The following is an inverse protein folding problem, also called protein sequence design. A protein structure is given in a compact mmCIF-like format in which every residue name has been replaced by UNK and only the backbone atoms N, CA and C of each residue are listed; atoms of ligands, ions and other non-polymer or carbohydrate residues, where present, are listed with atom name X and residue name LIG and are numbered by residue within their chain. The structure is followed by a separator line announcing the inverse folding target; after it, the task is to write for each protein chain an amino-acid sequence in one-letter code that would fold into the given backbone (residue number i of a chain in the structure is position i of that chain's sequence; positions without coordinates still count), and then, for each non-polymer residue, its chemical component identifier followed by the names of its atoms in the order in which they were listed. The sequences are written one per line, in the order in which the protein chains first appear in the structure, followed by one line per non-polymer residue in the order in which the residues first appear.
data_IF_931505808755
#
_entry.id   IF_931505808755
#
_cell.length_a   1.000
_cell.length_b   1.000
_cell.length_c   1.000
_cell.angle_alpha   90.00
_cell.angle_beta   90.00
_cell.angle_gamma   90.00
#
_symmetry.space_group_name_H-M   'P 1'
#
loop_
_entity.id
_entity.type
_entity.pdbx_description
1 polymer ?
#
# COMPACT_ATOMS: atom_id res chain seq x y z
N UNK A 1 6.10 -6.73 -19.07
CA UNK A 1 6.02 -5.34 -19.02
C UNK A 1 5.35 -4.59 -17.93
N UNK A 2 5.90 -3.87 -17.03
CA UNK A 2 5.37 -3.15 -15.78
C UNK A 2 4.55 -2.16 -16.24
N UNK A 3 3.15 -2.26 -16.45
CA UNK A 3 2.28 -1.10 -16.52
C UNK A 3 2.76 -0.04 -15.35
N UNK A 4 3.27 1.40 -15.95
CA UNK A 4 3.43 2.42 -14.83
C UNK A 4 2.04 3.07 -14.32
N UNK A 5 1.37 2.47 -14.66
CA UNK A 5 -0.38 3.47 -13.88
C UNK A 5 -1.52 2.37 -13.33
N UNK A 6 -1.43 0.90 -12.48
CA UNK A 6 -1.78 0.25 -11.64
C UNK A 6 -2.72 1.42 -10.59
N UNK A 7 -3.73 1.76 -10.67
CA UNK A 7 -4.24 1.84 -9.45
C UNK A 7 -4.59 1.42 -8.24
N UNK A 8 -3.68 1.66 -7.04
CA UNK A 8 -3.57 0.64 -6.17
C UNK A 8 -4.39 0.96 -5.23
N UNK A 9 -5.41 0.53 -4.48
CA UNK A 9 -6.28 0.23 -3.39
C UNK A 9 -5.62 -0.79 -2.41
N UNK A 10 -5.59 -0.24 -0.73
CA UNK A 10 -5.60 -0.88 -0.06
C UNK A 10 -6.95 -1.33 0.42
N UNK A 11 -7.33 -2.37 1.06
CA UNK A 11 -8.61 -2.91 1.87
C UNK A 11 -7.82 -3.34 3.66
N UNK A 12 -8.20 -3.15 4.53
CA UNK A 12 -7.99 -3.98 5.80
C UNK A 12 -9.43 -3.80 6.56
N UNK A 13 -9.91 -4.92 7.34
CA UNK A 13 -10.37 -4.78 8.06
C UNK A 13 -10.06 -3.89 9.40
N UNK A 14 -10.41 -3.42 10.29
CA UNK A 14 -10.52 -2.55 11.44
C UNK A 14 -11.09 -3.10 12.47
N UNK A 15 -10.12 -3.51 13.34
CA UNK A 15 -9.68 -4.67 14.60
C UNK A 15 -10.95 -4.20 15.52
N UNK A 16 -10.65 -2.68 15.60
CA UNK A 16 -11.28 -1.74 17.08
C UNK A 16 -12.58 -1.67 17.12
N UNK A 17 -14.07 -2.28 16.21
CA UNK A 17 -15.41 -1.70 15.94
C UNK A 17 -16.19 -3.23 16.05
N UNK A 18 -16.94 -3.18 16.37
CA UNK A 18 -18.22 -4.06 16.56
C UNK A 18 -18.73 -3.95 15.09
N UNK A 19 -18.37 -2.70 14.57
CA UNK A 19 -18.71 -2.77 13.18
C UNK A 19 -18.20 -3.09 12.33
N UNK A 20 -17.60 -4.01 11.67
CA UNK A 20 -16.43 -3.85 10.08
C UNK A 20 -17.02 -3.02 9.56
N UNK A 21 -15.48 -2.45 9.57
CA UNK A 21 -15.12 -0.81 8.43
C UNK A 21 -14.06 -1.16 7.36
N UNK A 22 -14.22 -1.15 6.33
CA UNK A 22 -13.22 -1.31 5.27
C UNK A 22 -12.93 -0.34 4.90
N UNK A 23 -11.54 0.16 5.27
CA UNK A 23 -10.56 1.74 4.59
C UNK A 23 -10.32 1.27 3.61
N UNK A 24 -10.84 1.95 2.35
CA UNK A 24 -9.75 2.11 1.18
C UNK A 24 -8.71 3.41 1.27
N UNK A 25 -7.94 2.94 0.95
CA UNK A 25 -7.08 3.75 0.57
C UNK A 25 -6.66 3.98 -0.86
N UNK A 26 -6.15 5.30 -1.21
CA UNK A 26 -5.47 5.78 -2.84
C UNK A 26 -4.18 5.77 -2.81
N UNK A 27 -3.45 4.34 -3.03
CA UNK A 27 -2.04 4.53 -2.83
C UNK A 27 -1.07 6.18 -3.30
N UNK A 28 -2.00 7.06 -4.13
CA UNK A 28 -1.42 8.38 -5.22
C UNK A 28 -1.62 9.33 -4.07
N UNK A 29 -3.18 9.64 -3.60
CA UNK A 29 -3.22 10.81 -2.91
C UNK A 29 -3.49 10.80 -1.58
N UNK A 30 -3.37 9.16 -0.93
CA UNK A 30 -3.00 8.95 0.58
C UNK A 30 -4.29 9.21 1.45
N UNK A 31 -5.75 9.36 0.68
CA UNK A 31 -6.96 9.96 0.91
C UNK A 31 -7.65 8.59 1.42
N UNK A 32 -8.37 8.44 2.81
CA UNK A 32 -8.74 7.22 3.18
C UNK A 32 -10.21 7.18 3.40
N UNK A 33 -11.08 6.28 2.56
CA UNK A 33 -12.43 6.59 2.36
C UNK A 33 -13.25 5.30 3.42
N UNK A 34 -13.94 5.34 4.29
CA UNK A 34 -14.24 4.01 5.28
C UNK A 34 -15.76 3.68 4.62
N UNK A 35 -15.71 2.54 4.23
CA UNK A 35 -17.27 1.87 3.71
C UNK A 35 -17.49 1.02 4.50
N UNK A 36 -19.02 0.34 4.59
CA UNK A 36 -19.66 -0.45 5.35
C UNK A 36 -19.55 -1.99 4.93
N UNK A 37 -19.04 -2.18 3.72
CA UNK A 37 -18.95 -3.45 2.88
C UNK A 37 -17.75 -3.35 2.08
N UNK A 38 -17.76 -4.28 1.08
CA UNK A 38 -16.46 -3.96 0.27
C UNK A 38 -17.21 -3.98 -0.95
N UNK A 39 -18.71 -4.28 -1.50
CA UNK A 39 -19.47 -4.00 -2.30
C UNK A 39 -19.44 -2.26 -2.51
N UNK A 40 -19.48 -1.45 -1.45
CA UNK A 40 -19.50 -0.16 -1.46
C UNK A 40 -18.05 0.09 -2.05
N UNK A 41 -16.71 -0.37 -2.08
CA UNK A 41 -15.84 -0.24 -2.36
C UNK A 41 -15.28 -0.32 -3.95
N UNK A 42 -16.05 -1.89 -4.71
CA UNK A 42 -16.24 -1.64 -5.58
C UNK A 42 -17.09 -0.96 -6.84
N UNK A 43 -17.78 -0.38 -6.38
CA UNK A 43 -18.78 0.85 -7.02
C UNK A 43 -18.03 1.76 -6.88
N UNK A 44 -17.44 2.26 -5.75
CA UNK A 44 -16.94 3.30 -5.55
C UNK A 44 -15.62 3.32 -6.74
N UNK A 45 -14.75 2.57 -7.01
CA UNK A 45 -14.11 2.39 -7.74
C UNK A 45 -14.52 2.36 -9.34
N UNK A 46 -15.59 1.58 -9.55
CA UNK A 46 -15.74 1.77 -10.73
C UNK A 46 -16.58 2.80 -11.48
N UNK A 47 -17.13 3.77 -10.36
CA UNK A 47 -17.54 5.06 -10.93
C UNK A 47 -16.21 6.11 -10.92
N UNK A 48 -15.40 6.13 -10.02
CA UNK A 48 -14.72 7.22 -10.03
C UNK A 48 -13.33 6.73 -10.98
N UNK A 49 -13.10 5.91 -11.89
CA UNK A 49 -11.48 5.79 -12.32
C UNK A 49 -12.00 5.55 -14.18
N UNK A 50 -11.26 5.98 -14.94
CA UNK A 50 -11.73 5.48 -16.27
C UNK A 50 -10.99 4.74 -16.51
N UNK A 51 -10.31 4.71 -16.30
CA UNK A 51 -9.31 2.20 -16.08
C UNK A 51 -9.45 1.57 -14.96
N UNK A 52 -10.51 1.45 -14.95
CA UNK A 52 -11.05 0.15 -14.00
C UNK A 52 -10.00 -1.11 -14.56
N UNK A 53 -9.29 -1.05 -15.49
CA UNK A 53 -8.77 -2.38 -16.12
C UNK A 53 -7.67 -2.70 -15.57
N UNK A 54 -6.44 -1.57 -15.11
CA UNK A 54 -5.53 -2.12 -14.54
C UNK A 54 -5.54 -1.63 -12.77
N UNK A 55 -6.93 -1.36 -12.39
CA UNK A 55 -6.71 -1.29 -10.88
C UNK A 55 -6.81 -2.57 -9.96
N UNK A 56 -6.04 -2.12 -9.04
CA UNK A 56 -6.08 -3.49 -8.42
C UNK A 56 -5.97 -3.21 -6.70
N UNK A 57 -7.04 -4.03 -5.70
CA UNK A 57 -7.06 -4.02 -4.72
C UNK A 57 -6.07 -4.61 -3.82
N UNK A 58 -5.10 -4.39 -3.35
CA UNK A 58 -4.37 -5.13 -2.23
C UNK A 58 -4.83 -5.48 -1.11
N UNK A 59 -5.14 -6.85 -0.39
CA UNK A 59 -5.32 -7.24 0.41
C UNK A 59 -4.69 -7.05 1.71
N UNK A 60 -4.97 -6.50 2.54
CA UNK A 60 -3.55 -5.87 3.94
C UNK A 60 -4.87 -7.03 5.52
N UNK A 61 -3.80 -8.54 5.74
CA UNK A 61 -3.98 -8.70 7.10
C UNK A 61 -2.41 -8.78 7.82
N UNK A 62 -3.22 -8.52 8.97
CA UNK A 62 -2.13 -8.99 10.54
C UNK A 62 -1.12 -7.02 10.21
N UNK A 63 -1.33 -6.22 9.45
CA UNK A 63 -0.26 -4.97 9.01
C UNK A 63 0.70 -5.84 7.53
N UNK A 64 0.23 -6.96 6.73
CA UNK A 64 0.83 -7.80 5.86
C UNK A 64 -0.01 -7.38 4.86
N UNK A 65 0.85 -7.23 3.18
CA UNK A 65 -0.32 -7.14 2.13
C UNK A 65 -0.17 -8.82 2.08
N UNK A 66 -1.13 -9.46 1.74
CA UNK A 66 -0.97 -10.93 1.77
C UNK A 66 -1.42 -11.01 0.35
N UNK A 67 -1.52 -10.18 -0.54
CA UNK A 67 -2.29 -10.55 -1.96
C UNK A 67 -2.72 -9.37 -2.70
N UNK A 68 -3.18 -9.61 -4.12
CA UNK A 68 -4.43 -8.85 -4.46
C UNK A 68 -5.45 -9.19 -5.60
N UNK A 69 -6.12 -8.39 -6.12
CA UNK A 69 -7.20 -8.93 -6.69
C UNK A 69 -7.37 -7.89 -7.77
N UNK A 70 -7.49 -7.84 -8.76
CA UNK A 70 -8.10 -6.56 -9.91
C UNK A 70 -9.44 -6.41 -9.29
N UNK A 71 -10.05 -4.99 -9.53
CA UNK A 71 -11.06 -4.80 -9.28
C UNK A 71 -12.75 -5.37 -9.97
N UNK A 72 -12.22 -5.69 -10.90
CA UNK A 72 -13.26 -6.71 -12.08
C UNK A 72 -13.10 -8.62 -11.21
N UNK A 73 -12.62 -8.95 -11.01
CA UNK A 73 -12.46 -10.22 -10.19
C UNK A 73 -12.99 -9.71 -8.24
N UNK A 74 -12.48 -8.96 -7.96
CA UNK A 74 -13.44 -8.42 -6.44
C UNK A 74 -14.90 -8.42 -6.58
N UNK A 75 -15.24 -7.64 -7.56
CA UNK A 75 -16.64 -7.41 -7.51
C UNK A 75 -17.41 -9.16 -8.16
N UNK A 76 -17.04 -9.74 -8.88
CA UNK A 76 -17.22 -10.71 -9.20
C UNK A 76 -17.41 -12.14 -8.08
N UNK A 77 -16.19 -11.94 -7.10
CA UNK A 77 -16.41 -12.75 -5.94
C UNK A 77 -17.17 -11.90 -4.99
N UNK A 78 -17.08 -10.96 -5.02
CA UNK A 78 -18.06 -9.99 -3.86
C UNK A 78 -19.42 -10.63 -4.24
N UNK A 79 -19.91 -10.89 -5.52
CA UNK A 79 -21.42 -11.05 -5.85
C UNK A 79 -21.33 -12.66 -5.93
N UNK A 80 -20.40 -13.50 -5.78
CA UNK A 80 -20.82 -14.92 -5.77
C UNK A 80 -20.63 -15.45 -4.00
N UNK A 81 -20.04 -14.65 -3.28
CA UNK A 81 -20.17 -14.45 -2.01
C UNK A 81 -21.96 -14.33 -1.55
N UNK A 82 -21.83 -13.27 -1.93
CA UNK A 82 -23.49 -12.92 -1.52
C UNK A 82 -24.29 -14.01 -1.83
N UNK A 83 -24.28 -14.46 -3.42
CA UNK A 83 -24.99 -15.39 -4.16
C UNK A 83 -25.34 -16.90 -2.96
N UNK A 84 -23.94 -17.05 -2.33
CA UNK A 84 -23.34 -17.83 -1.94
C UNK A 84 -23.81 -18.34 -0.11
N UNK A 85 -24.93 -16.77 0.14
CA UNK A 85 -25.79 -16.17 1.06
C UNK A 85 -24.61 -15.71 2.36
N UNK A 86 -23.39 -15.40 2.13
CA UNK A 86 -22.57 -15.15 2.82
C UNK A 86 -22.70 -13.53 3.47
N UNK A 87 -22.77 -13.38 4.77
CA UNK A 87 -22.96 -11.72 5.47
C UNK A 87 -21.85 -10.87 4.93
N UNK A 88 -22.44 -9.62 4.23
CA UNK A 88 -21.69 -8.81 3.69
C UNK A 88 -20.09 -8.35 4.57
N UNK A 89 -20.48 -8.65 6.40
CA UNK A 89 -19.66 -8.40 6.99
C UNK A 89 -18.91 -9.32 7.42
N UNK A 90 -18.71 -10.39 6.68
CA UNK A 90 -17.76 -11.39 6.34
C UNK A 90 -17.08 -11.78 4.93
N UNK A 91 -17.64 -11.33 4.81
CA UNK A 91 -16.85 -11.60 2.59
C UNK A 91 -15.07 -11.71 2.89
N UNK A 92 -15.06 -10.33 3.30
CA UNK A 92 -13.26 -9.93 3.54
C UNK A 92 -12.59 -10.99 4.38
N UNK A 93 -12.96 -11.59 5.39
CA UNK A 93 -12.55 -12.18 6.04
C UNK A 93 -12.76 -14.16 5.36
N UNK A 94 -13.69 -13.83 5.10
CA UNK A 94 -13.78 -15.39 4.06
C UNK A 94 -12.95 -15.11 2.82
N UNK A 95 -12.67 -14.34 2.19
CA UNK A 95 -11.64 -14.41 0.78
C UNK A 95 -10.19 -14.72 1.48
N UNK A 96 -9.92 -14.23 3.01
CA UNK A 96 -8.46 -14.16 3.44
C UNK A 96 -8.05 -15.51 3.88
N UNK A 97 -9.46 -16.17 4.50
CA UNK A 97 -9.33 -17.46 5.43
C UNK A 97 -9.59 -18.52 3.96
N UNK A 98 -10.29 -18.89 2.89
CA UNK A 98 -10.30 -19.32 1.45
C UNK A 98 -8.76 -19.46 0.75
N UNK A 99 -8.09 -18.10 0.91
CA UNK A 99 -7.25 -17.87 0.14
C UNK A 99 -7.56 -17.21 -1.64
N UNK A 100 -8.51 -16.39 -1.61
CA UNK A 100 -8.93 -16.40 -3.06
C UNK A 100 -8.69 -15.10 -3.01
N UNK A 101 -7.15 -15.08 -3.69
CA UNK A 101 -6.99 -14.04 -3.91
C UNK A 101 -5.29 -14.23 -4.49
N UNK A 102 -5.38 -13.10 -5.43
CA UNK A 102 -3.32 -13.55 -6.10
C UNK A 102 -2.42 -13.39 -5.29
N UNK A 103 -1.60 -13.99 -5.30
CA UNK A 103 -0.31 -14.15 -4.18
C UNK A 103 1.15 -13.45 -4.94
N UNK A 104 1.12 -13.69 -6.49
CA UNK A 104 1.99 -13.14 -7.34
C UNK A 104 2.60 -11.47 -7.25
N UNK A 105 1.41 -10.55 -6.70
CA UNK A 105 1.63 -9.79 -6.24
C UNK A 105 2.31 -8.64 -4.59
N UNK A 106 2.57 -10.07 -3.95
CA UNK A 106 3.15 -9.83 -2.86
C UNK A 106 4.79 -8.96 -2.61
N UNK A 107 5.02 -9.50 -3.62
CA UNK A 107 6.58 -8.64 -3.94
C UNK A 107 6.69 -7.67 -4.34
N UNK A 108 5.33 -7.05 -5.05
CA UNK A 108 5.58 -5.98 -6.19
C UNK A 108 5.19 -4.67 -5.82
N UNK A 109 4.77 -4.78 -4.39
CA UNK A 109 4.16 -3.57 -3.62
C UNK A 109 5.18 -3.29 -2.98
N UNK A 110 5.56 -2.01 -3.45
CA UNK A 110 6.72 -1.21 -3.41
C UNK A 110 5.99 -0.10 -2.20
N UNK A 111 5.70 0.24 -1.21
CA UNK A 111 5.30 1.07 -0.38
C UNK A 111 5.73 2.61 -0.61
N UNK A 112 5.38 3.44 -1.06
CA UNK A 112 5.83 4.84 -1.80
C UNK A 112 6.34 5.04 -0.30
N UNK A 113 5.64 5.22 0.92
CA UNK A 113 5.93 5.92 1.86
C UNK A 113 7.23 4.95 3.09
N UNK A 114 7.25 3.70 3.01
CA UNK A 114 8.42 2.85 3.41
C UNK A 114 9.76 3.90 2.28
N UNK A 115 10.06 3.99 1.17
CA UNK A 115 11.17 4.14 0.50
C UNK A 115 11.35 5.65 0.56
N UNK A 116 9.97 6.51 0.88
CA UNK A 116 10.44 8.20 1.27
C UNK A 116 11.40 8.07 3.36
N UNK A 117 11.04 7.37 3.71
CA UNK A 117 11.48 7.00 4.85
C UNK A 117 12.64 6.55 4.44
N UNK A 118 13.19 5.45 3.67
CA UNK A 118 14.24 5.17 3.72
C UNK A 118 15.56 6.19 3.02
N UNK A 119 14.81 6.59 2.01
CA UNK A 119 15.76 7.73 1.42
C UNK A 119 16.04 8.91 2.16
N UNK A 120 15.37 9.05 3.34
CA UNK A 120 15.30 9.90 4.09
C UNK A 120 17.15 9.84 5.25
N UNK A 121 16.65 8.20 5.52
CA UNK A 121 18.00 7.72 6.04
C UNK A 121 18.89 7.79 5.54
N UNK A 122 19.19 7.27 4.53
CA UNK A 122 20.07 6.96 3.26
C UNK A 122 20.48 9.01 3.14
N UNK A 123 19.51 10.00 3.27
CA UNK A 123 19.97 11.41 3.49
C UNK A 123 20.91 11.80 4.29
N UNK A 124 20.30 11.10 5.46
CA UNK A 124 21.08 11.81 7.32
C UNK A 124 22.04 10.80 7.25
N UNK A 125 22.24 9.66 6.95
CA UNK A 125 23.51 8.86 6.63
C UNK A 125 24.68 9.36 5.77
N UNK A 126 24.45 9.92 4.83
CA UNK A 126 25.36 10.08 3.95
C UNK A 126 25.73 11.81 4.19
N UNK A 127 24.79 12.62 5.20
CA UNK A 127 25.01 14.01 5.58
C UNK A 127 26.02 13.76 6.86
N UNK A 128 25.57 12.86 7.30
CA UNK A 128 26.50 12.56 8.90
C UNK A 128 28.14 11.70 8.44
N UNK A 129 28.29 10.93 7.50
CA UNK A 129 29.58 10.50 6.67
C UNK A 129 30.50 11.70 6.15
N UNK A 130 29.82 12.81 5.87
CA UNK A 130 30.57 14.00 5.26
C UNK A 130 30.66 14.79 6.39
N UNK A 131 29.83 14.65 7.30
CA UNK A 131 30.49 15.76 8.71
C UNK A 131 31.50 14.92 9.08
N UNK A 132 31.76 13.50 9.27
CA UNK A 132 32.83 12.67 9.69
C UNK A 132 34.16 13.30 9.25
N UNK A 133 34.20 12.84 7.65
CA UNK A 133 35.20 13.24 6.72
C UNK A 133 35.59 14.57 7.13
N UNK A 134 35.02 15.44 7.02
CA UNK A 134 35.69 16.56 7.08
C UNK A 134 35.99 17.34 8.60
N UNK A 135 35.61 16.71 9.75
CA UNK A 135 36.51 16.59 11.43
C UNK A 135 37.54 16.05 10.79
N UNK A 136 37.66 14.65 10.22
CA UNK A 136 38.99 14.17 9.92
C UNK A 136 40.16 14.50 9.55
N UNK A 137 39.45 15.83 7.65
CA UNK A 137 40.48 16.26 7.21
C UNK A 137 40.96 17.21 8.05
N UNK A 138 39.60 17.91 9.11
CA UNK A 138 40.47 19.44 9.65
C UNK A 138 41.83 18.57 10.86
N UNK A 139 41.25 17.99 11.39
CA UNK A 139 42.18 17.17 12.10
C UNK A 139 43.68 16.12 11.84
N UNK A 140 44.21 16.29 10.25
CA UNK A 140 44.76 15.38 9.59
C UNK A 140 45.70 16.45 9.27
N UNK A 141 44.72 17.55 9.33
CA UNK A 141 46.04 18.95 8.64
C UNK A 141 45.73 18.99 7.00
N UNK A 142 45.17 18.14 6.56
CA UNK A 142 45.43 17.77 4.86
C UNK A 142 44.10 19.35 4.38
N UNK A 143 43.54 20.26 5.07
CA UNK A 143 43.41 21.47 4.46
C UNK A 143 44.14 22.49 4.73
N UNK A 144 44.62 23.62 3.52
CA UNK A 144 45.30 23.84 2.77
C UNK A 144 44.98 25.50 4.14
N UNK A 145 45.66 25.38 4.73
CA UNK A 145 45.74 27.08 5.62
C UNK A 145 45.50 27.95 4.36
N UNK A 146 44.64 28.86 4.40
CA UNK A 146 44.54 29.98 3.59
C UNK A 146 45.19 31.02 4.44
N UNK A 147 46.29 31.03 4.00
CA UNK A 147 47.40 32.12 4.07
C UNK A 147 47.08 33.39 3.34
N UNK A 148 46.72 34.11 3.99
CA UNK A 148 46.20 35.83 3.53
C UNK A 148 47.58 36.69 3.40
#
# INVERSE_FOLDING_TARGET
MISKSSTKFLIFENPKKDVQKFTLEDANLESKTNFNSIQQIVEEINGNIENVEDARIFIIHSKKIIGSLSVQKMGELVNKLTLDGIDQKNQLSHIIDNKLYDKEHELVFVDPKKWRVINLILFDALLMSVVILLVALMYTGYLPKYTK
#
